data_IF_177635702534
#
_entry.id   IF_177635702534
#
_cell.length_a   1.000
_cell.length_b   1.000
_cell.length_c   1.000
_cell.angle_alpha   90.00
_cell.angle_beta   90.00
_cell.angle_gamma   90.00
#
_symmetry.space_group_name_H-M   'P 1'
#
loop_
_entity.id
_entity.type
_entity.pdbx_description
1 polymer ?
#
# COMPACT_ATOMS: atom_id res chain seq x y z
N UNK A 1 -1.89 17.69 -1.54
CA UNK A 1 -2.44 16.45 -1.12
C UNK A 1 -2.41 18.17 0.57
N UNK A 2 -3.35 18.35 1.26
CA UNK A 2 -3.90 18.75 2.53
C UNK A 2 -3.17 17.90 3.10
N UNK A 3 -2.62 18.03 4.76
CA UNK A 3 -2.44 16.78 5.65
C UNK A 3 -3.91 16.70 6.42
N UNK A 4 -4.95 17.76 6.85
CA UNK A 4 -5.39 17.56 7.28
C UNK A 4 -6.87 17.10 6.78
N UNK A 5 -6.68 16.65 5.46
CA UNK A 5 -7.66 15.74 4.56
C UNK A 5 -7.56 14.58 5.10
N UNK A 6 -6.12 13.61 5.90
CA UNK A 6 -6.26 12.40 6.09
C UNK A 6 -6.39 11.89 7.79
N UNK A 7 -7.18 11.12 8.23
CA UNK A 7 -6.80 10.88 9.26
C UNK A 7 -6.42 9.15 9.54
N UNK A 8 -6.14 8.78 10.10
CA UNK A 8 -5.56 7.35 10.44
C UNK A 8 -6.48 6.64 10.80
N UNK A 9 -6.26 5.58 9.93
CA UNK A 9 -7.03 4.55 9.70
C UNK A 9 -7.12 2.90 10.51
N UNK A 10 -5.84 2.50 10.22
CA UNK A 10 -5.33 1.17 10.96
C UNK A 10 -3.90 1.28 10.61
N UNK A 11 -3.12 0.33 11.06
CA UNK A 11 -1.48 0.11 10.97
C UNK A 11 -1.52 -1.32 11.25
N UNK A 12 -0.84 -1.77 10.35
CA UNK A 12 -0.36 -3.54 10.83
C UNK A 12 1.24 -3.36 10.85
N UNK A 13 2.01 -4.58 11.13
CA UNK A 13 3.34 -4.55 11.12
C UNK A 13 4.04 -3.76 10.03
N UNK A 14 4.17 -3.70 8.83
CA UNK A 14 4.55 -3.49 7.40
C UNK A 14 4.06 -2.89 6.70
N UNK A 15 2.61 -1.59 7.33
CA UNK A 15 2.56 -0.65 6.41
C UNK A 15 1.60 0.14 7.57
N UNK A 16 1.27 0.86 6.78
CA UNK A 16 0.35 2.34 7.69
C UNK A 16 -0.82 2.82 6.70
N UNK A 17 -1.97 2.60 6.91
CA UNK A 17 -3.29 3.05 6.80
C UNK A 17 -3.88 4.59 7.22
N UNK A 18 -3.91 5.33 6.18
CA UNK A 18 -5.11 6.44 6.27
C UNK A 18 -5.69 7.01 5.49
N UNK A 19 -7.13 7.28 5.78
CA UNK A 19 -8.37 7.58 5.37
C UNK A 19 -8.52 9.17 4.42
N UNK A 20 -8.97 9.27 3.82
CA UNK A 20 -9.42 10.81 3.63
C UNK A 20 -10.69 10.97 4.11
N UNK A 21 -10.93 11.88 5.10
CA UNK A 21 -11.96 12.80 5.42
C UNK A 21 -13.48 12.70 4.32
N UNK A 22 -13.34 13.66 3.65
CA UNK A 22 -14.21 13.80 2.42
C UNK A 22 -14.72 12.35 1.45
N UNK A 23 -13.36 11.32 1.10
CA UNK A 23 -13.43 11.13 0.24
C UNK A 23 -13.73 9.18 0.06
N UNK A 24 -14.12 8.54 -0.23
CA UNK A 24 -14.31 6.67 0.15
C UNK A 24 -12.80 6.37 -0.61
N UNK A 25 -11.56 7.05 0.27
CA UNK A 25 -9.90 6.43 -0.39
C UNK A 25 -9.63 6.35 0.85
N UNK A 26 -8.23 5.79 0.58
CA UNK A 26 -7.08 5.57 1.61
C UNK A 26 -5.89 5.05 1.21
N UNK A 27 -4.89 5.78 1.94
CA UNK A 27 -3.44 5.49 1.18
C UNK A 27 -2.61 4.82 2.48
N UNK A 28 -1.87 3.63 1.28
CA UNK A 28 -1.15 2.89 2.28
C UNK A 28 0.16 2.59 2.13
N UNK A 29 0.74 3.24 3.59
CA UNK A 29 2.27 3.41 3.31
C UNK A 29 2.95 2.37 4.05
N UNK A 30 4.44 2.44 3.20
CA UNK A 30 5.43 1.07 3.35
C UNK A 30 6.19 1.36 4.61
N UNK A 31 5.91 0.47 5.82
CA UNK A 31 6.74 0.88 6.93
C UNK A 31 8.26 0.04 6.63
N UNK A 32 9.14 0.25 7.34
CA UNK A 32 10.52 0.10 7.26
C UNK A 32 10.95 0.06 8.73
N UNK A 33 11.15 -1.27 8.90
CA UNK A 33 11.88 -1.85 10.13
C UNK A 33 13.37 -1.70 10.39
N UNK A 34 14.19 -1.44 11.23
CA UNK A 34 15.49 -0.52 11.24
C UNK A 34 15.76 -2.34 11.58
N UNK A 35 15.04 -3.45 12.19
CA UNK A 35 15.56 -4.67 12.48
C UNK A 35 15.86 -5.50 11.41
N UNK A 36 15.09 -4.94 10.16
CA UNK A 36 14.70 -5.76 8.77
C UNK A 36 15.63 -4.82 7.88
N UNK A 37 16.76 -4.32 8.39
CA UNK A 37 17.96 -3.65 7.36
C UNK A 37 18.72 -3.97 6.20
N UNK A 38 18.36 -5.23 6.24
CA UNK A 38 18.45 -6.18 5.12
C UNK A 38 17.77 -5.94 3.86
N UNK A 39 16.61 -6.14 4.28
CA UNK A 39 15.38 -6.42 3.04
C UNK A 39 14.36 -4.53 3.02
N UNK A 40 14.58 -3.71 3.62
CA UNK A 40 14.59 -2.55 3.62
C UNK A 40 14.88 -2.04 2.39
N UNK A 41 14.19 -1.15 1.28
CA UNK A 41 14.25 -0.70 0.49
C UNK A 41 15.53 0.66 0.79
N UNK A 42 16.94 0.05 -0.10
CA UNK A 42 17.05 1.42 0.59
C UNK A 42 17.44 2.84 -0.41
N UNK A 43 16.70 2.71 -1.21
CA UNK A 43 16.11 3.59 -2.67
C UNK A 43 14.64 3.62 -2.70
N UNK A 44 14.46 5.35 -3.52
CA UNK A 44 13.11 5.66 -3.35
C UNK A 44 12.44 4.64 -4.84
N UNK A 45 13.72 3.88 -5.67
CA UNK A 45 13.25 3.09 -6.84
C UNK A 45 12.78 1.89 -6.25
N UNK A 46 13.45 1.28 -5.15
CA UNK A 46 13.34 0.18 -4.75
C UNK A 46 11.90 0.16 -3.89
N UNK A 47 11.60 1.19 -3.20
CA UNK A 47 10.00 1.36 -2.65
C UNK A 47 9.02 1.48 -3.60
N UNK A 48 9.23 2.00 -4.85
CA UNK A 48 8.07 2.60 -5.73
C UNK A 48 8.37 0.84 -6.45
N UNK A 49 8.86 -0.45 -6.59
CA UNK A 49 8.92 -1.07 -7.30
C UNK A 49 7.98 -2.29 -6.24
N UNK A 50 8.71 -1.70 -5.15
CA UNK A 50 8.02 -3.07 -3.87
C UNK A 50 6.32 -2.21 -4.13
N UNK A 51 5.85 -1.05 -4.40
CA UNK A 51 4.43 -1.03 -4.62
C UNK A 51 4.20 -1.69 -5.78
N UNK A 52 4.69 -1.16 -7.12
CA UNK A 52 4.21 -1.99 -8.49
C UNK A 52 4.15 -3.38 -8.24
N UNK A 53 5.00 -4.11 -7.63
CA UNK A 53 4.80 -5.37 -7.55
C UNK A 53 3.47 -6.15 -6.69
N UNK A 54 3.24 -5.35 -5.59
CA UNK A 54 1.89 -5.18 -4.95
C UNK A 54 0.62 -5.26 -5.48
N UNK A 55 0.58 -4.23 -6.41
CA UNK A 55 -0.82 -3.96 -7.81
C UNK A 55 -0.09 -5.09 -8.74
N UNK A 56 0.53 -5.43 -8.99
CA UNK A 56 0.72 -6.16 -10.28
C UNK A 56 0.81 -7.86 -9.68
N UNK A 57 0.86 -8.38 -8.33
CA UNK A 57 0.65 -9.46 -7.93
C UNK A 57 -0.90 -9.80 -7.24
N UNK A 58 -1.29 -8.82 -6.99
CA UNK A 58 -2.82 -8.53 -6.95
C UNK A 58 -3.60 -8.63 -8.07
N UNK A 59 -3.22 -8.14 -9.30
CA UNK A 59 -3.64 -7.86 -10.59
C UNK A 59 -3.88 -9.35 -11.24
N UNK A 60 -2.70 -9.91 -11.67
CA UNK A 60 -2.26 -11.35 -12.14
C UNK A 60 -2.08 -12.41 -11.92
N UNK A 61 -1.87 -12.29 -10.43
CA UNK A 61 -2.26 -13.37 -9.31
C UNK A 61 -3.72 -13.40 -8.63
N UNK A 62 -3.79 -13.00 -7.56
CA UNK A 62 -4.85 -12.84 -6.59
C UNK A 62 -6.34 -12.56 -7.71
N UNK A 63 -6.63 -11.33 -8.53
CA UNK A 63 -7.71 -11.44 -9.28
C UNK A 63 -8.26 -12.49 -9.84
N UNK A 64 -7.09 -13.24 -10.66
CA UNK A 64 -7.79 -14.42 -11.30
C UNK A 64 -8.30 -15.78 -10.10
N UNK A 65 -7.70 -15.79 -8.94
CA UNK A 65 -7.68 -16.96 -8.08
C UNK A 65 -8.81 -16.42 -7.44
N UNK A 66 -9.38 -15.60 -6.63
CA UNK A 66 -10.75 -15.04 -5.79
C UNK A 66 -11.63 -14.27 -6.93
N UNK A 67 -11.57 -13.94 -7.75
CA UNK A 67 -12.54 -13.41 -8.45
C UNK A 67 -12.69 -11.48 -8.74
N UNK A 68 -12.63 -10.91 -10.23
CA UNK A 68 -12.48 -9.93 -9.94
C UNK A 68 -13.11 -8.66 -9.33
N UNK A 69 -14.39 -9.05 -8.89
CA UNK A 69 -15.09 -8.48 -8.12
C UNK A 69 -14.67 -8.04 -6.75
N UNK A 70 -13.59 -8.96 -6.08
CA UNK A 70 -13.06 -9.24 -4.50
C UNK A 70 -12.15 -8.57 -4.77
N UNK A 71 -11.55 -8.47 -5.71
CA UNK A 71 -9.70 -8.23 -5.33
C UNK A 71 -9.90 -6.39 -5.75
N UNK A 72 -9.82 -5.56 -5.22
CA UNK A 72 -9.17 -4.29 -5.45
C UNK A 72 -7.87 -3.65 -4.93
N UNK A 73 -7.03 -3.33 -6.10
CA UNK A 73 -5.90 -3.38 -6.31
C UNK A 73 -5.18 -1.53 -6.25
N UNK A 74 -6.09 -0.67 -6.15
CA UNK A 74 -5.68 0.60 -6.05
C UNK A 74 -5.12 0.84 -7.84
N UNK A 75 -5.79 2.13 -8.32
CA UNK A 75 -5.36 2.40 -9.77
C UNK A 75 -4.66 3.86 -8.98
N UNK A 76 -3.05 4.10 -9.47
CA UNK A 76 -2.67 5.27 -9.27
C UNK A 76 -3.18 6.45 -9.38
#
# INVERSE_FOLDING_TARGET
MDENDWKYHGEGNKSLVVSHVQHARVLRLLKYSTEDAENSPKTTDQAFRHIQNIVDYSQNVMKPLLGEKFVHNGVR
#
